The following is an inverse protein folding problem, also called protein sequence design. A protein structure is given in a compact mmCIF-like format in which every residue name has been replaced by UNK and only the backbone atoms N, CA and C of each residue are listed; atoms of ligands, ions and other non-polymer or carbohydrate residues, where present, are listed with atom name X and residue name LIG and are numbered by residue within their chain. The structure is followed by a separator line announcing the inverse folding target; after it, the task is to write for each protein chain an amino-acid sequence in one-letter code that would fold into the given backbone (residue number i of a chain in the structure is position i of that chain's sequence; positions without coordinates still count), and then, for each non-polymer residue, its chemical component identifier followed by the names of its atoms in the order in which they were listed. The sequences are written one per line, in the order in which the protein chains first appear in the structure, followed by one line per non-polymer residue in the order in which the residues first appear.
data_IF_532868605521
#
_entry.id   IF_532868605521
#
_cell.length_a   1.000
_cell.length_b   1.000
_cell.length_c   1.000
_cell.angle_alpha   90.00
_cell.angle_beta   90.00
_cell.angle_gamma   90.00
#
_symmetry.space_group_name_H-M   'P 1'
#
loop_
_entity.id
_entity.type
_entity.pdbx_description
1 polymer ?
#
# COMPACT_ATOMS: atom_id res chain seq x y z
N UNK A 1 1.27 -5.77 12.72
CA UNK A 1 0.51 -6.79 12.29
C UNK A 1 -0.95 -5.69 12.42
N UNK A 2 -0.84 -4.72 13.17
CA UNK A 2 -1.54 -3.73 13.43
C UNK A 2 -2.34 -2.99 12.08
N UNK A 3 -1.23 -2.30 11.66
CA UNK A 3 -1.63 -1.05 10.38
C UNK A 3 -2.36 -2.20 9.68
N UNK A 4 -1.93 -3.65 9.05
CA UNK A 4 -2.77 -4.11 7.86
C UNK A 4 -3.93 -4.44 8.27
N UNK A 5 -4.21 -4.93 9.76
CA UNK A 5 -5.82 -4.81 9.85
C UNK A 5 -6.90 -4.07 10.08
N UNK A 6 -6.25 -2.74 10.18
CA UNK A 6 -7.09 -1.62 10.29
C UNK A 6 -7.02 -0.97 8.92
N UNK A 7 -6.10 -1.43 8.12
CA UNK A 7 -6.43 -0.75 6.72
C UNK A 7 -7.23 -1.87 5.97
N UNK A 8 -7.59 -3.22 6.23
CA UNK A 8 -8.44 -4.01 5.89
C UNK A 8 -9.85 -3.84 6.39
N UNK A 9 -9.89 -3.74 7.22
CA UNK A 9 -11.20 -3.05 8.11
C UNK A 9 -11.75 -1.95 7.32
N UNK A 10 -11.13 -0.65 6.63
CA UNK A 10 -11.53 0.55 6.16
C UNK A 10 -11.87 -0.44 4.74
N UNK A 11 -10.96 -0.97 4.26
CA UNK A 11 -11.04 -1.61 3.13
C UNK A 11 -12.71 -2.43 2.76
N UNK A 12 -12.85 -3.25 3.78
CA UNK A 12 -13.84 -4.02 4.01
C UNK A 12 -15.57 -3.13 3.72
N UNK A 13 -15.39 -1.78 4.68
CA UNK A 13 -16.28 -1.14 4.78
C UNK A 13 -16.96 -0.43 3.11
N UNK A 14 -15.29 -0.14 2.45
CA UNK A 14 -15.86 0.57 1.06
C UNK A 14 -16.28 -0.65 0.03
N UNK A 15 -16.02 -2.02 0.43
CA UNK A 15 -16.44 -2.85 -0.84
C UNK A 15 -18.11 -2.78 -0.05
N UNK A 16 -18.94 -3.17 0.81
CA UNK A 16 -20.08 -3.36 1.16
C UNK A 16 -20.85 -1.97 0.38
N UNK A 17 -20.18 -0.75 0.68
CA UNK A 17 -20.72 0.54 0.09
C UNK A 17 -20.65 0.63 -1.06
N UNK A 18 -19.72 0.19 -1.86
CA UNK A 18 -19.10 0.73 -3.14
C UNK A 18 -19.84 -0.45 -4.13
N UNK A 19 -19.29 -1.57 -3.63
CA UNK A 19 -19.21 -3.08 -4.49
C UNK A 19 -17.61 -3.00 -5.26
N UNK A 20 -17.05 -1.88 -5.04
CA UNK A 20 -15.60 -2.11 -5.03
C UNK A 20 -14.28 -2.63 -4.14
N UNK A 21 -13.91 -3.53 -4.37
CA UNK A 21 -12.67 -4.19 -3.86
C UNK A 21 -11.75 -3.71 -3.67
N UNK A 22 -11.27 -3.14 -2.84
CA UNK A 22 -9.63 -2.53 -1.91
C UNK A 22 -9.07 -3.83 -1.40
N UNK A 23 -7.72 -3.90 -1.55
CA UNK A 23 -6.79 -4.77 -0.69
C UNK A 23 -5.95 -4.13 -0.96
N UNK A 24 -5.35 -3.45 0.78
CA UNK A 24 -3.96 -3.03 1.05
C UNK A 24 -3.38 -3.82 0.24
N UNK A 25 -2.21 -2.64 0.54
CA UNK A 25 -0.71 -3.69 -0.18
C UNK A 25 0.36 -2.85 0.81
N UNK A 26 1.02 -4.13 1.33
CA UNK A 26 1.80 -3.13 2.41
C UNK A 26 3.23 -3.35 1.88
N UNK A 27 3.95 -2.10 1.23
CA UNK A 27 5.36 -2.07 1.55
C UNK A 27 6.02 -1.81 2.22
N UNK A 28 7.49 -2.20 2.64
CA UNK A 28 8.50 -1.80 3.42
C UNK A 28 9.24 -0.89 2.32
N UNK A 29 10.11 0.03 3.27
CA UNK A 29 11.18 1.37 2.67
C UNK A 29 12.28 0.58 1.43
N UNK A 30 12.73 -0.46 2.11
CA UNK A 30 14.09 -1.26 1.20
C UNK A 30 13.05 -1.34 -0.25
N UNK A 31 12.01 -2.06 -0.31
CA UNK A 31 11.00 -2.89 -0.84
C UNK A 31 11.06 -0.87 -2.35
N UNK A 32 9.94 -0.29 -1.91
CA UNK A 32 10.05 0.77 -2.18
C UNK A 32 10.99 1.63 -3.25
N UNK A 33 12.83 1.85 -2.05
CA UNK A 33 13.53 2.25 -3.08
C UNK A 33 13.93 1.19 -4.11
N UNK A 34 13.97 -0.09 -3.92
CA UNK A 34 14.29 -1.14 -4.98
C UNK A 34 13.40 -1.55 -5.72
N UNK A 35 12.43 -1.01 -6.66
CA UNK A 35 11.10 -1.50 -7.15
C UNK A 35 11.79 -2.77 -8.10
N UNK A 36 12.52 -2.54 -8.59
CA UNK A 36 13.29 -3.67 -9.32
C UNK A 36 12.97 -5.30 -8.65
N UNK A 37 13.56 -5.55 -7.75
CA UNK A 37 13.36 -6.41 -6.87
C UNK A 37 11.94 -7.03 -6.40
N UNK A 38 10.94 -6.23 -6.37
CA UNK A 38 9.29 -6.49 -6.05
C UNK A 38 8.79 -7.54 -6.83
N UNK A 39 7.93 -8.25 -7.13
CA UNK A 39 7.23 -9.29 -7.43
C UNK A 39 6.65 -8.51 -8.29
N UNK A 40 6.33 -7.21 -8.53
CA UNK A 40 5.70 -6.85 -9.43
C UNK A 40 6.22 -4.96 -9.79
N UNK A 41 7.27 -5.16 -10.89
CA UNK A 41 8.13 -4.44 -10.42
C UNK A 41 7.40 -2.71 -11.35
N UNK A 42 6.41 -3.05 -12.36
CA UNK A 42 5.52 -2.35 -12.75
C UNK A 42 4.37 -1.71 -12.35
N UNK A 43 3.96 -2.14 -11.62
CA UNK A 43 2.91 -1.55 -10.27
C UNK A 43 3.66 -0.80 -9.34
N UNK A 44 4.92 -0.58 -8.96
CA UNK A 44 5.46 0.28 -8.33
C UNK A 44 5.53 1.89 -8.92
N UNK A 45 6.19 1.36 -10.36
CA UNK A 45 6.58 2.31 -11.26
C UNK A 45 5.14 3.07 -11.54
N UNK A 46 4.13 2.18 -11.66
CA UNK A 46 2.81 3.19 -11.96
C UNK A 46 2.22 3.62 -10.65
N UNK A 47 2.31 3.05 -9.43
CA UNK A 47 2.17 4.09 -8.17
C UNK A 47 3.03 5.12 -7.82
N UNK A 48 4.29 5.22 -8.48
CA UNK A 48 5.05 6.34 -8.07
C UNK A 48 5.00 7.67 -9.39
N UNK A 49 4.32 6.83 -10.48
CA UNK A 49 4.05 8.00 -11.39
C UNK A 49 2.52 8.24 -11.26
N UNK A 50 1.49 7.82 -11.08
CA UNK A 50 0.31 8.49 -10.60
C UNK A 50 0.82 9.71 -8.98
N UNK A 51 1.94 10.29 -8.64
CA UNK A 51 2.63 11.22 -7.73
C UNK A 51 1.94 10.53 -6.19
N UNK A 52 1.96 9.25 -5.90
CA UNK A 52 1.58 9.15 -4.58
C UNK A 52 2.77 8.86 -3.90
N UNK A 53 2.82 9.52 -2.71
CA UNK A 53 4.55 10.00 -2.03
C UNK A 53 4.67 8.69 -1.14
N UNK A 54 5.94 7.80 -1.22
CA UNK A 54 6.24 7.47 0.09
C UNK A 54 6.39 7.90 1.13
N UNK A 55 5.72 7.94 2.17
CA UNK A 55 5.70 8.72 3.47
C UNK A 55 6.29 7.39 4.71
N UNK A 56 7.61 7.75 4.34
CA UNK A 56 8.61 7.37 5.36
C UNK A 56 8.40 8.00 7.14
N UNK A 57 7.68 8.75 7.45
CA UNK A 57 7.08 9.00 8.69
C UNK A 57 5.92 8.21 9.01
N UNK A 58 5.21 7.37 8.39
CA UNK A 58 3.81 6.16 8.97
C UNK A 58 4.63 5.05 9.55
N UNK A 59 6.10 4.97 8.87
CA UNK A 59 6.68 3.39 9.46
C UNK A 59 7.34 3.30 10.53
N UNK A 60 7.48 4.63 11.17
CA UNK A 60 8.37 5.04 12.18
C UNK A 60 7.83 4.91 13.59
N UNK A 61 6.39 4.82 13.64
CA UNK A 61 5.82 4.85 14.88
C UNK A 61 5.59 3.26 15.18
N UNK A 62 6.71 2.88 16.28
CA UNK A 62 6.37 1.28 17.11
C UNK A 62 6.76 2.12 18.86
#
# INVERSE_FOLDING_TARGET
MAATLAMADEAFDVLLDTGIRISPLVLWEHEWQRPETYSNPALLANIARDDVPFDSTLSGRK
#
